data_IF_252132738803
#
_entry.id   IF_252132738803
#
_cell.length_a   1.000
_cell.length_b   1.000
_cell.length_c   1.000
_cell.angle_alpha   90.00
_cell.angle_beta   90.00
_cell.angle_gamma   90.00
#
_symmetry.space_group_name_H-M   'P 1'
#
loop_
_entity.id
_entity.type
_entity.pdbx_description
1 polymer ?
#
# COMPACT_ATOMS: atom_id res chain seq x y z
N UNK A 1 2.61 5.00 -22.06
CA UNK A 1 3.57 4.16 -22.31
C UNK A 1 4.13 3.70 -20.79
N UNK A 2 4.28 2.33 -20.76
CA UNK A 2 5.27 1.65 -19.90
C UNK A 2 6.32 1.64 -19.58
N UNK A 3 7.59 1.78 -18.34
CA UNK A 3 8.56 1.57 -18.97
C UNK A 3 9.34 0.49 -19.08
N UNK A 4 10.56 0.95 -19.66
CA UNK A 4 11.81 -0.12 -20.46
C UNK A 4 12.74 -0.07 -20.27
N UNK A 5 13.64 -0.97 -20.07
CA UNK A 5 14.69 -0.86 -20.14
C UNK A 5 15.34 -0.06 -21.83
N UNK A 6 16.42 0.00 -21.76
CA UNK A 6 17.26 0.19 -22.68
C UNK A 6 17.30 -0.46 -24.14
N UNK A 7 17.28 -2.05 -23.70
CA UNK A 7 17.71 -3.52 -24.43
C UNK A 7 16.30 -3.41 -24.73
N UNK A 8 14.83 -2.97 -24.53
CA UNK A 8 13.81 -2.97 -24.92
C UNK A 8 12.94 -3.88 -23.73
N UNK A 9 13.68 -4.46 -23.07
CA UNK A 9 13.04 -6.14 -21.50
C UNK A 9 12.24 -4.54 -20.79
N UNK A 10 10.57 -5.19 -20.46
CA UNK A 10 9.81 -4.18 -19.74
C UNK A 10 10.30 -4.11 -18.15
N UNK A 11 10.40 -3.03 -17.62
CA UNK A 11 10.62 -2.89 -16.39
C UNK A 11 9.32 -3.11 -15.52
N UNK A 12 8.27 -2.29 -15.93
CA UNK A 12 7.18 -2.14 -15.80
C UNK A 12 5.81 -2.99 -16.57
N UNK A 13 4.68 -3.98 -15.69
CA UNK A 13 4.09 -4.19 -16.75
C UNK A 13 2.45 -3.16 -16.30
N UNK A 14 2.82 -2.73 -15.51
CA UNK A 14 1.13 -1.69 -15.26
C UNK A 14 1.47 -0.09 -15.06
N UNK A 15 0.90 0.51 -14.66
CA UNK A 15 1.21 2.38 -14.07
C UNK A 15 -0.15 2.82 -13.61
N UNK A 16 -0.21 3.56 -13.16
CA UNK A 16 -1.34 4.66 -12.71
C UNK A 16 -1.28 6.22 -12.16
N UNK A 17 -1.43 7.24 -12.56
CA UNK A 17 -1.55 7.93 -12.08
C UNK A 17 -1.60 8.21 -10.65
N UNK A 18 -0.79 9.30 -9.94
CA UNK A 18 -0.79 9.40 -8.44
C UNK A 18 -0.77 10.39 -8.13
N UNK A 19 -1.14 10.88 -6.82
CA UNK A 19 -1.88 11.82 -5.96
C UNK A 19 -0.86 12.71 -5.31
N UNK A 20 -0.25 13.48 -5.36
CA UNK A 20 0.93 14.05 -4.56
C UNK A 20 0.18 15.11 -3.56
N UNK A 21 -0.19 15.03 -2.18
CA UNK A 21 -0.55 16.00 -1.35
C UNK A 21 -0.27 15.51 0.21
N UNK A 22 -0.26 16.55 0.93
CA UNK A 22 -0.73 15.88 2.25
C UNK A 22 -1.53 15.32 2.99
N UNK A 23 -1.37 14.25 3.70
CA UNK A 23 -2.87 13.22 4.36
C UNK A 23 -3.56 14.02 5.68
N UNK A 24 -2.81 14.73 5.99
CA UNK A 24 -3.75 15.82 6.71
C UNK A 24 -2.65 16.80 7.89
N UNK A 25 -3.52 17.54 8.84
CA UNK A 25 -2.83 19.09 9.17
C UNK A 25 -1.58 18.63 9.70
N UNK A 26 -1.51 17.56 10.27
CA UNK A 26 -0.14 17.02 11.45
C UNK A 26 0.87 16.53 10.54
N UNK A 27 0.52 16.33 9.34
CA UNK A 27 1.78 16.29 8.35
C UNK A 27 1.38 16.47 7.03
N UNK A 28 2.14 17.44 6.96
CA UNK A 28 2.02 18.92 5.50
C UNK A 28 3.05 18.29 4.65
N UNK A 29 3.74 17.65 4.83
CA UNK A 29 4.44 16.86 3.68
C UNK A 29 3.76 16.10 2.58
N UNK A 30 4.03 16.42 1.63
CA UNK A 30 3.22 15.97 -0.12
C UNK A 30 4.14 14.30 0.15
N UNK A 31 2.59 13.42 0.39
CA UNK A 31 2.75 12.01 -0.18
C UNK A 31 2.58 11.65 -1.93
N UNK A 32 2.66 10.37 -1.57
CA UNK A 32 2.64 9.71 -2.98
C UNK A 32 1.23 8.78 -2.97
N UNK A 33 -0.01 8.87 -3.36
CA UNK A 33 -0.91 8.19 -2.73
C UNK A 33 -1.67 7.44 -4.25
N UNK A 34 -1.67 6.37 -4.37
CA UNK A 34 -2.58 5.64 -5.01
C UNK A 34 -3.77 4.63 -4.83
N UNK A 35 -4.16 3.78 -5.71
CA UNK A 35 -5.36 3.01 -5.98
C UNK A 35 -5.00 2.08 -5.84
N UNK A 36 -5.28 0.91 -4.49
CA UNK A 36 -5.11 -0.30 -4.30
C UNK A 36 -6.54 -0.63 -3.95
N UNK A 37 -6.53 -1.88 -4.21
CA UNK A 37 -7.74 -2.74 -3.53
C UNK A 37 -7.20 -4.03 -2.61
N UNK A 38 -7.60 -3.82 -1.57
CA UNK A 38 -7.37 -4.82 -0.52
C UNK A 38 -8.42 -6.04 -0.07
N UNK A 39 -8.33 -7.21 -0.16
CA UNK A 39 -9.48 -8.09 0.05
C UNK A 39 -10.77 -7.91 -1.09
N UNK A 40 -10.27 -7.12 -1.95
CA UNK A 40 -11.20 -6.82 -2.64
C UNK A 40 -12.29 -5.43 -2.97
N UNK A 41 -11.80 -4.70 -1.71
CA UNK A 41 -12.29 -3.47 -1.32
C UNK A 41 -11.66 -2.26 -2.00
N UNK A 42 -11.37 -1.42 -2.81
CA UNK A 42 -10.60 -0.43 -3.24
C UNK A 42 -10.35 0.93 -2.60
N UNK A 43 -9.56 1.59 -2.05
CA UNK A 43 -9.30 2.34 -1.42
C UNK A 43 -7.81 2.78 -1.43
N UNK A 44 -7.51 4.50 -1.33
CA UNK A 44 -6.76 5.19 -2.17
C UNK A 44 -5.40 4.47 -0.62
N UNK A 45 -4.14 4.38 -1.08
CA UNK A 45 -3.45 4.45 0.28
C UNK A 45 -1.89 4.85 -0.05
N UNK A 46 -1.36 5.65 1.02
CA UNK A 46 0.42 6.24 0.85
C UNK A 46 1.23 4.86 0.55
N UNK A 47 1.78 5.20 -0.55
CA UNK A 47 3.10 4.18 -0.94
C UNK A 47 4.24 4.95 -0.03
N UNK A 48 4.51 4.00 1.02
CA UNK A 48 5.64 4.20 2.33
C UNK A 48 6.08 2.87 2.26
N UNK A 49 7.92 2.99 2.01
CA UNK A 49 8.93 2.53 1.72
C UNK A 49 9.64 2.48 2.87
N UNK A 50 9.11 3.34 4.43
CA UNK A 50 9.37 3.69 5.59
C UNK A 50 8.75 2.55 6.64
N UNK A 51 7.30 2.20 6.17
CA UNK A 51 6.79 1.49 6.83
C UNK A 51 6.90 -0.08 6.26
N UNK A 52 7.06 -0.72 7.55
CA UNK A 52 7.50 -2.46 7.99
C UNK A 52 6.60 -3.08 6.55
N UNK A 53 5.25 -2.97 6.96
CA UNK A 53 3.71 -3.57 6.19
C UNK A 53 2.80 -2.80 5.58
N UNK A 54 1.88 -3.53 5.05
CA UNK A 54 1.12 -2.50 4.57
C UNK A 54 0.17 -2.21 5.85
N UNK A 55 -0.27 -1.10 6.16
CA UNK A 55 -1.07 -0.92 6.94
C UNK A 55 -2.31 -0.44 6.85
N UNK A 56 -3.72 -1.09 7.23
CA UNK A 56 -4.77 -0.88 6.96
C UNK A 56 -5.23 0.15 7.57
N UNK A 57 -5.80 0.69 6.93
CA UNK A 57 -7.12 1.45 7.75
C UNK A 57 -8.32 0.62 8.99
N UNK A 58 -8.25 0.53 10.09
CA UNK A 58 -9.19 -0.27 11.08
C UNK A 58 -10.45 -0.56 10.24
N UNK A 59 -11.11 1.10 9.59
CA UNK A 59 -12.44 0.99 9.36
C UNK A 59 -12.81 0.43 7.86
N UNK A 60 -11.82 -0.35 7.44
CA UNK A 60 -11.56 -0.73 5.90
C UNK A 60 -11.54 -2.64 7.02
N UNK A 61 -11.28 -2.97 7.35
CA UNK A 61 -10.64 -3.75 8.24
C UNK A 61 -11.70 -4.40 8.77
N UNK A 62 -12.98 -3.84 9.56
CA UNK A 62 -14.07 -3.84 9.88
C UNK A 62 -15.25 -4.13 8.53
N UNK A 63 -14.80 -3.45 7.42
CA UNK A 63 -16.27 -3.39 6.21
C UNK A 63 -15.34 -4.90 5.87
N UNK A 64 -14.14 -5.17 5.77
CA UNK A 64 -14.05 -6.61 5.43
C UNK A 64 -14.60 -7.68 6.48
N UNK A 65 -14.45 -7.84 7.52
CA UNK A 65 -15.35 -8.94 8.07
C UNK A 65 -13.39 -9.40 9.08
N UNK A 66 -12.44 -8.81 8.85
CA UNK A 66 -11.27 -8.81 9.41
C UNK A 66 -11.17 -8.97 11.04
N UNK A 67 -11.00 -10.02 11.54
CA UNK A 67 -10.73 -10.21 12.95
C UNK A 67 -9.58 -10.64 13.67
N UNK A 68 -9.61 -10.58 14.80
CA UNK A 68 -8.29 -11.33 15.73
C UNK A 68 -7.83 -12.51 15.18
N UNK A 69 -9.21 -13.41 14.90
CA UNK A 69 -9.32 -15.03 15.03
C UNK A 69 -8.59 -15.50 13.69
N UNK A 70 -8.36 -14.88 12.74
CA UNK A 70 -7.70 -14.81 11.12
C UNK A 70 -6.24 -14.25 11.66
N UNK A 71 -5.74 -13.59 12.78
CA UNK A 71 -4.62 -13.04 12.60
C UNK A 71 -3.66 -13.95 13.02
N UNK A 72 -2.35 -14.14 11.99
CA UNK A 72 -1.19 -14.42 12.62
C UNK A 72 -0.34 -14.37 13.23
N UNK A 73 -0.20 -13.03 13.97
CA UNK A 73 0.12 -12.40 14.39
C UNK A 73 -0.06 -11.57 15.48
N UNK A 74 0.03 -11.59 17.05
CA UNK A 74 -0.07 -9.55 17.50
C UNK A 74 1.31 -9.25 17.26
N UNK A 75 1.17 -7.79 16.94
CA UNK A 75 2.27 -6.86 17.03
C UNK A 75 2.23 -5.48 17.33
N UNK A 76 3.19 -4.99 17.75
CA UNK A 76 3.54 -3.38 17.96
C UNK A 76 3.95 -2.71 16.28
N UNK A 77 3.87 -2.10 16.42
CA UNK A 77 4.21 -0.75 15.20
C UNK A 77 4.62 0.54 15.83
N UNK A 78 5.02 1.36 15.37
CA UNK A 78 5.49 2.91 15.70
C UNK A 78 5.01 3.23 14.63
N UNK A 79 3.47 3.88 14.92
CA UNK A 79 3.08 4.26 13.73
C UNK A 79 2.83 6.39 13.96
N UNK A 80 3.70 7.28 12.65
CA UNK A 80 3.95 8.40 13.39
C UNK A 80 4.20 8.95 14.90
N UNK A 81 5.42 8.16 15.09
CA UNK A 81 6.03 8.20 16.73
C UNK A 81 4.97 7.36 17.98
N UNK A 82 3.82 7.15 17.68
CA UNK A 82 2.90 6.45 18.33
C UNK A 82 3.32 4.67 18.48
N UNK A 83 3.28 3.85 19.39
CA UNK A 83 3.31 2.60 19.58
C UNK A 83 2.21 2.29 19.67
N UNK A 84 1.73 1.20 18.59
CA UNK A 84 -0.05 0.89 18.06
C UNK A 84 0.31 -0.43 18.30
N UNK A 85 -0.91 -1.12 19.19
CA UNK A 85 -1.38 -2.53 19.06
C UNK A 85 -1.77 -2.72 17.89
N UNK A 86 -1.72 -3.97 17.84
CA UNK A 86 -2.45 -4.74 16.14
C UNK A 86 -1.90 -5.96 15.85
N UNK A 87 -2.87 -6.42 15.15
CA UNK A 87 -2.05 -7.79 14.75
C UNK A 87 -2.05 -7.73 13.42
N UNK A 88 -0.75 -8.98 12.54
CA UNK A 88 -0.67 -8.90 11.14
C UNK A 88 -1.48 -9.76 10.58
N UNK A 89 -1.76 -9.80 9.41
CA UNK A 89 -2.58 -11.07 8.54
C UNK A 89 -1.84 -10.61 7.30
N UNK A 90 -2.57 -11.85 6.62
CA UNK A 90 -1.95 -12.29 4.86
C UNK A 90 -3.35 -11.87 4.71
N UNK A 91 -3.17 -11.25 3.23
CA UNK A 91 -4.54 -10.42 2.67
C UNK A 91 -3.87 -10.29 1.23
N UNK A 92 -4.74 -10.64 -0.04
CA UNK A 92 -4.53 -9.48 -1.22
C UNK A 92 -4.39 -8.26 -0.83
N UNK A 93 -3.66 -7.69 -1.71
CA UNK A 93 -3.38 -6.41 -1.79
C UNK A 93 -3.21 -6.34 -3.81
N UNK A 94 -3.82 -5.60 -4.36
CA UNK A 94 -3.75 -5.19 -5.61
C UNK A 94 -3.71 -3.98 -5.52
N UNK A 95 -2.46 -3.39 -6.37
CA UNK A 95 -2.30 -2.34 -7.54
C UNK A 95 -2.94 -1.99 -8.80
N UNK A 96 -4.03 -1.35 -8.40
CA UNK A 96 -4.76 -0.77 -9.62
C UNK A 96 -3.93 -0.31 -10.68
N UNK A 97 -4.16 -0.56 -12.03
CA UNK A 97 -3.14 -0.12 -13.28
C UNK A 97 -4.69 0.35 -14.44
N UNK A 98 -4.16 1.72 -14.65
CA UNK A 98 -4.76 2.34 -15.49
C UNK A 98 -3.93 2.11 -17.06
N UNK A 99 -3.10 1.94 -17.39
CA UNK A 99 -2.02 1.24 -18.38
C UNK A 99 -1.67 -0.15 -17.57
N UNK A 100 -1.68 -0.66 -18.84
CA UNK A 100 -1.14 -2.02 -18.44
C UNK A 100 -2.00 -3.66 -17.99
N UNK A 101 -1.14 -3.93 -16.74
CA UNK A 101 -1.85 -4.80 -15.81
C UNK A 101 -1.66 -4.78 -14.79
N UNK A 102 -2.92 -4.76 -13.69
CA UNK A 102 -2.77 -4.69 -12.28
C UNK A 102 -1.97 -6.01 -11.88
N UNK A 103 -1.46 -5.64 -10.25
CA UNK A 103 -0.78 -6.60 -9.60
C UNK A 103 -1.32 -6.83 -8.16
N UNK A 104 -1.19 -8.08 -8.27
CA UNK A 104 -1.95 -8.87 -6.99
C UNK A 104 -0.76 -9.09 -6.09
N UNK A 105 -0.90 -9.38 -5.34
CA UNK A 105 0.47 -9.55 -3.98
C UNK A 105 -0.32 -10.17 -2.77
N UNK A 106 -0.19 -11.23 -2.29
CA UNK A 106 -0.40 -11.47 -1.22
C UNK A 106 0.62 -10.94 0.28
N UNK A 107 0.18 -10.12 0.27
CA UNK A 107 0.63 -9.07 1.11
C UNK A 107 0.87 -9.47 2.61
N UNK A 108 1.81 -8.88 3.45
CA UNK A 108 1.89 -8.86 5.46
C UNK A 108 0.84 -7.64 5.65
N UNK A 109 -0.05 -7.42 6.14
CA UNK A 109 -0.87 -6.42 6.51
C UNK A 109 -1.04 -6.45 7.97
N UNK A 110 -1.08 -4.89 8.16
CA UNK A 110 -0.81 -4.90 10.18
C UNK A 110 -2.18 -4.56 10.22
N UNK A 111 -3.11 -4.40 10.86
CA UNK A 111 -4.88 -4.03 11.32
C UNK A 111 -4.01 -3.70 12.41
N UNK A 112 -4.21 -2.27 12.34
CA UNK A 112 -4.09 -1.42 14.01
C UNK A 112 -5.70 -1.47 14.66
N UNK A 113 -5.55 -2.45 16.35
CA UNK A 113 -6.78 -1.82 17.35
C UNK A 113 -6.34 -0.96 17.88
N UNK A 114 -7.57 0.07 17.19
CA UNK A 114 -8.17 1.00 17.25
C UNK A 114 -9.08 0.87 16.57
N UNK A 115 -9.97 1.47 17.96
CA UNK A 115 -11.57 2.21 17.11
C UNK A 115 -11.67 3.27 15.96
N UNK A 116 -11.85 2.49 14.61
CA UNK A 116 -12.20 3.32 13.37
C UNK A 116 -12.45 4.92 13.27
N UNK A 117 -13.35 5.11 14.66
CA UNK A 117 -13.27 6.26 14.53
C UNK A 117 -12.62 7.48 14.78
N UNK A 118 -11.56 6.89 15.56
CA UNK A 118 -10.20 7.57 15.96
C UNK A 118 -9.11 7.58 15.01
N UNK A 119 -9.50 6.48 14.17
CA UNK A 119 -8.19 6.87 12.94
C UNK A 119 -8.92 7.53 11.73
N UNK A 120 -7.64 8.70 12.12
CA UNK A 120 -7.79 9.58 11.24
C UNK A 120 -6.29 9.56 9.89
N UNK A 121 -6.01 8.20 9.51
CA UNK A 121 -4.70 8.35 9.23
C UNK A 121 -5.72 7.54 7.34
N UNK A 122 -4.67 7.58 6.70
CA UNK A 122 -5.08 6.40 4.92
C UNK A 122 -4.55 5.30 5.54
N UNK A 123 -4.68 4.41 5.02
CA UNK A 123 -4.25 2.91 4.96
C UNK A 123 -2.43 3.39 3.63
N UNK A 124 -1.45 2.52 4.19
CA UNK A 124 -0.66 2.77 3.47
C UNK A 124 -0.07 1.68 2.92
N UNK A 125 1.03 2.00 1.70
CA UNK A 125 1.52 0.00 1.25
C UNK A 125 2.86 0.26 1.22
N UNK A 126 3.19 -0.71 2.52
CA UNK A 126 4.76 -0.80 3.12
C UNK A 126 5.83 -1.36 2.00
N UNK A 127 6.69 -1.80 2.98
CA UNK A 127 8.10 -2.31 2.25
C UNK A 127 7.87 -4.05 2.33
N UNK A 128 7.72 -4.66 3.63
CA UNK A 128 8.13 -5.84 3.58
C UNK A 128 6.77 -6.29 3.53
N UNK A 129 7.26 -7.81 3.34
CA UNK A 129 5.71 -8.21 2.29
C UNK A 129 5.05 -7.94 1.11
N UNK A 130 5.35 -6.84 0.89
CA UNK A 130 4.67 -6.00 -0.50
C UNK A 130 5.36 -4.93 -1.15
N UNK A 131 5.97 -3.74 -1.49
CA UNK A 131 7.03 -3.59 -2.02
C UNK A 131 8.08 -3.66 -2.45
N UNK A 132 8.84 -4.73 -1.74
CA UNK A 132 9.80 -5.31 -1.81
C UNK A 132 9.65 -6.64 -2.79
N UNK A 133 8.53 -7.14 -2.94
CA UNK A 133 8.40 -7.88 -3.82
C UNK A 133 8.39 -7.51 -5.33
N UNK A 134 8.39 -6.24 -5.56
CA UNK A 134 7.95 -5.34 -6.94
C UNK A 134 9.49 -4.72 -7.60
N UNK A 135 9.33 -4.29 -8.76
CA UNK A 135 9.75 -3.35 -9.49
C UNK A 135 8.62 -2.09 -10.05
N UNK A 136 9.50 -0.95 -9.00
CA UNK A 136 8.41 0.09 -8.72
C UNK A 136 9.21 1.42 -9.22
N UNK A 137 8.94 2.22 -9.88
CA UNK A 137 9.62 3.28 -10.29
C UNK A 137 8.49 4.51 -10.35
N UNK A 138 8.86 5.90 -9.90
CA UNK A 138 7.90 6.57 -9.69
C UNK A 138 8.61 8.61 -10.92
N UNK A 139 7.94 8.45 -11.46
CA UNK A 139 8.07 9.59 -12.34
C UNK A 139 7.01 11.16 -11.91
N UNK A 140 7.71 12.21 -10.91
CA UNK A 140 7.44 13.27 -10.67
C UNK A 140 6.90 14.33 -11.36
N UNK A 141 7.47 14.08 -12.70
CA UNK A 141 7.19 15.24 -14.12
C UNK A 141 5.93 14.80 -14.48
N UNK A 142 5.27 13.10 -14.36
CA UNK A 142 4.43 12.91 -15.25
C UNK A 142 3.47 12.74 -13.91
N UNK A 143 3.62 12.47 -12.76
CA UNK A 143 3.04 12.11 -11.45
C UNK A 143 2.32 10.76 -11.92
N UNK A 144 2.98 10.01 -12.26
CA UNK A 144 2.82 8.17 -12.86
C UNK A 144 3.87 7.33 -11.90
N UNK A 145 3.09 6.33 -11.54
CA UNK A 145 3.78 5.17 -10.83
C UNK A 145 3.43 4.16 -11.47
N UNK A 146 4.72 3.53 -11.65
CA UNK A 146 5.40 2.41 -12.18
C UNK A 146 5.14 1.18 -11.51
N UNK A 147 4.89 -0.15 -11.84
CA UNK A 147 5.01 -1.18 -11.05
C UNK A 147 5.14 -2.31 -12.34
N UNK A 148 5.99 -3.68 -11.35
CA UNK A 148 5.94 -4.68 -12.18
C UNK A 148 6.44 -5.77 -11.73
N UNK A 149 5.96 -7.27 -11.90
CA UNK A 149 6.56 -8.35 -11.11
C UNK A 149 8.01 -8.06 -11.75
N UNK A 150 8.80 -8.81 -10.69
CA UNK A 150 10.58 -9.65 -10.25
C UNK A 150 10.03 -10.86 -12.05
N UNK A 151 11.48 -10.53 -12.84
CA UNK A 151 11.38 -11.56 -14.00
C UNK A 151 11.26 -13.40 -13.40
N UNK A 152 11.05 -14.12 -13.81
CA UNK A 152 11.17 -15.31 -13.17
C UNK A 152 12.79 -15.85 -13.34
#
# INVERSE_FOLDING_TARGET
MLLSFSNGDNFATGAQPYLSRAIGTADPSNRIIVEVEVGGLRTSAVIDTGAPYVILDPGLAQSLGVDSGSALLAANLSIRGHRTQGSLHRMNVTIMADEGEEITIEATVFIPKVDPALWSLPSFVGWTGCLERLRLAIDPFDETFYFGAFPD
#
